data_IF_976796018309
#
_entry.id   IF_976796018309
#
_cell.length_a   1.000
_cell.length_b   1.000
_cell.length_c   1.000
_cell.angle_alpha   90.00
_cell.angle_beta   90.00
_cell.angle_gamma   90.00
#
_symmetry.space_group_name_H-M   'P 1'
#
loop_
_entity.id
_entity.type
_entity.pdbx_description
1 polymer ?
#
# COMPACT_ATOMS: atom_id res chain seq x y z
N UNK A 1 -4.65 2.69 9.92
CA UNK A 1 -3.51 1.74 9.48
C UNK A 1 -4.27 0.45 8.60
N UNK A 2 -4.00 0.29 7.38
CA UNK A 2 -4.04 -0.60 6.20
C UNK A 2 -2.97 -1.64 6.13
N UNK A 3 -2.87 -2.60 5.54
CA UNK A 3 -2.66 -3.72 5.18
C UNK A 3 -3.02 -4.46 3.89
N UNK A 4 -1.83 -4.48 2.80
CA UNK A 4 -1.74 -5.19 1.66
C UNK A 4 -0.89 -6.12 1.41
N UNK A 5 -1.02 -7.43 0.75
CA UNK A 5 -0.33 -8.15 0.84
C UNK A 5 -0.64 -9.09 -1.14
N UNK A 6 0.08 -10.11 -1.02
CA UNK A 6 -0.15 -10.58 -2.59
C UNK A 6 1.00 -10.19 -3.49
N UNK A 7 0.73 -10.76 -5.19
CA UNK A 7 1.38 -10.36 -5.59
C UNK A 7 1.60 -8.65 -6.70
N UNK A 8 0.58 -8.33 -6.38
CA UNK A 8 -0.39 -7.12 -6.67
C UNK A 8 -0.22 -5.82 -6.13
N UNK A 9 0.48 -6.32 -4.37
CA UNK A 9 0.22 -5.14 -3.45
C UNK A 9 1.19 -4.01 -3.70
N UNK A 10 2.10 -4.06 -4.73
CA UNK A 10 2.79 -2.71 -5.15
C UNK A 10 2.17 -1.96 -6.07
N UNK A 11 1.40 -2.79 -6.85
CA UNK A 11 0.63 -1.82 -7.74
C UNK A 11 -0.78 -1.28 -7.43
N UNK A 12 -1.38 -2.08 -5.93
CA UNK A 12 -2.09 -1.51 -5.29
C UNK A 12 -1.74 -0.08 -4.20
N UNK A 13 -0.33 -0.18 -3.59
CA UNK A 13 -0.04 1.03 -3.70
C UNK A 13 0.14 2.00 -4.25
N UNK A 14 0.66 2.07 -5.02
CA UNK A 14 0.24 2.95 -6.25
C UNK A 14 -0.59 3.62 -6.72
N UNK A 15 -1.48 2.54 -6.99
CA UNK A 15 -2.78 3.26 -7.28
C UNK A 15 -3.38 4.02 -5.81
N UNK A 16 -3.11 3.80 -4.44
CA UNK A 16 -3.28 4.43 -3.71
C UNK A 16 -2.65 5.74 -3.25
N UNK A 17 -1.22 5.69 -3.75
CA UNK A 17 -0.41 6.90 -3.60
C UNK A 17 -0.82 8.41 -4.22
N UNK A 18 -1.49 7.34 -5.80
CA UNK A 18 -1.76 8.25 -6.67
C UNK A 18 -3.23 9.32 -6.60
N UNK A 19 -3.63 8.67 -5.40
CA UNK A 19 -5.34 8.91 -4.88
C UNK A 19 -5.21 9.94 -3.37
N UNK A 20 -4.47 9.70 -2.64
CA UNK A 20 -3.91 10.29 -1.38
C UNK A 20 -3.24 11.77 -2.02
N UNK A 21 -3.75 12.96 -1.77
CA UNK A 21 -3.45 13.93 -1.78
C UNK A 21 -2.01 14.51 -1.05
N UNK A 22 -1.08 15.46 -0.89
CA UNK A 22 -0.34 15.42 -0.39
C UNK A 22 1.16 14.80 -0.31
N UNK A 23 2.28 14.66 0.77
CA UNK A 23 3.42 13.49 0.27
C UNK A 23 3.22 12.29 0.83
N UNK A 24 3.89 11.56 -0.46
CA UNK A 24 3.80 9.97 0.03
C UNK A 24 5.17 9.71 0.18
N UNK A 25 5.66 9.26 2.00
CA UNK A 25 6.66 8.44 1.79
C UNK A 25 6.57 6.85 1.85
N UNK A 26 7.47 6.26 0.88
CA UNK A 26 7.55 5.05 0.86
C UNK A 26 9.02 4.26 1.36
N UNK A 27 9.02 3.58 2.10
CA UNK A 27 9.39 2.91 3.22
C UNK A 27 10.02 1.68 3.27
N UNK A 28 11.42 0.94 2.58
CA UNK A 28 11.42 0.12 1.94
C UNK A 28 13.15 -0.29 3.02
N UNK A 29 13.31 -2.01 3.07
CA UNK A 29 14.83 -2.19 3.16
C UNK A 29 15.53 -1.96 2.27
N UNK A 30 16.69 -1.72 3.03
CA UNK A 30 18.25 -0.96 2.44
C UNK A 30 17.59 -2.32 0.68
N UNK A 31 18.72 -3.23 0.98
CA UNK A 31 18.63 -4.66 0.61
C UNK A 31 17.48 -5.02 -0.58
N UNK A 32 16.50 -4.37 -0.13
CA UNK A 32 15.41 -4.46 -1.33
C UNK A 32 15.92 -4.33 -2.90
N UNK A 33 16.12 -5.23 -3.81
CA UNK A 33 16.19 -5.10 -4.95
C UNK A 33 15.27 -4.49 -6.31
N UNK A 34 13.89 -4.97 -5.66
CA UNK A 34 12.73 -4.26 -6.43
C UNK A 34 12.45 -3.13 -5.87
N UNK A 35 12.68 -1.88 -6.30
CA UNK A 35 12.41 -0.46 -6.13
C UNK A 35 11.19 0.53 -6.88
N UNK A 36 10.23 0.84 -6.64
CA UNK A 36 9.48 1.56 -7.76
C UNK A 36 9.99 2.25 -8.46
N UNK A 37 10.10 1.81 -9.78
CA UNK A 37 10.55 3.35 -10.96
C UNK A 37 10.16 4.06 -10.88
N UNK A 38 10.40 5.45 -10.36
CA UNK A 38 10.05 6.54 -9.92
C UNK A 38 9.58 7.28 -11.80
N UNK A 39 10.14 7.25 -13.16
CA UNK A 39 9.88 7.73 -13.88
C UNK A 39 9.00 7.08 -14.43
N UNK A 40 8.20 5.79 -14.15
CA UNK A 40 7.31 4.93 -15.09
C UNK A 40 6.11 5.52 -14.33
N UNK A 41 5.92 6.46 -13.35
CA UNK A 41 4.89 6.65 -12.50
C UNK A 41 3.49 7.97 -13.20
N UNK A 42 2.82 8.28 -12.95
CA UNK A 42 1.92 9.46 -13.45
C UNK A 42 2.97 10.91 -12.67
N UNK A 43 2.71 10.98 -13.74
CA UNK A 43 3.81 12.52 -13.78
C UNK A 43 3.43 13.71 -12.12
N UNK A 44 2.00 13.54 -11.66
CA UNK A 44 2.03 14.13 -10.13
C UNK A 44 2.79 13.21 -8.98
N UNK A 45 2.59 12.32 -9.43
CA UNK A 45 3.40 10.99 -7.87
C UNK A 45 4.40 11.43 -7.87
N UNK A 46 5.26 11.39 -8.84
CA UNK A 46 6.56 11.22 -9.17
C UNK A 46 7.55 12.75 -8.15
N UNK A 47 6.74 13.87 -8.38
CA UNK A 47 6.83 14.95 -7.33
C UNK A 47 7.04 14.66 -5.63
N UNK A 48 5.72 13.90 -5.44
CA UNK A 48 5.42 13.51 -4.01
C UNK A 48 5.87 13.01 -3.39
N UNK A 49 6.09 11.28 -4.48
CA UNK A 49 6.81 10.40 -3.60
C UNK A 49 8.56 10.43 -2.94
N UNK A 50 8.69 10.33 -2.05
CA UNK A 50 9.90 10.11 -1.48
C UNK A 50 10.43 8.50 -0.85
N UNK A 51 11.28 8.07 -1.54
CA UNK A 51 11.43 6.31 -1.35
C UNK A 51 12.84 6.97 -0.59
N UNK A 52 12.64 5.71 0.78
CA UNK A 52 13.41 5.85 1.88
C UNK A 52 13.55 4.08 2.41
N UNK A 53 15.18 4.38 2.77
CA UNK A 53 15.36 3.08 2.97
C UNK A 53 16.04 2.88 4.69
N UNK A 54 15.40 1.88 5.23
CA UNK A 54 15.97 1.50 6.14
C UNK A 54 16.90 0.36 6.34
N UNK A 55 18.44 -0.20 7.03
CA UNK A 55 18.97 -0.84 7.17
C UNK A 55 18.84 -1.95 8.15
N UNK A 56 17.55 -1.88 8.83
CA UNK A 56 17.16 -2.87 9.78
C UNK A 56 15.53 -3.08 9.96
N UNK A 57 14.78 -3.98 10.29
CA UNK A 57 13.30 -3.77 10.50
C UNK A 57 12.81 -3.02 11.80
N UNK A 58 13.89 -2.51 12.89
CA UNK A 58 13.27 -1.49 13.44
C UNK A 58 13.41 -0.28 13.28
N UNK A 59 14.42 -0.30 12.26
CA UNK A 59 14.68 1.33 11.55
C UNK A 59 13.77 1.47 10.74
N UNK A 60 13.18 0.61 10.26
CA UNK A 60 12.17 0.62 9.26
C UNK A 60 10.58 1.00 9.76
N UNK A 61 10.19 0.22 10.94
CA UNK A 61 9.10 0.31 11.35
C UNK A 61 9.13 1.88 12.86
N UNK A 62 10.52 1.93 13.19
CA UNK A 62 10.88 3.53 13.36
C UNK A 62 10.44 4.42 12.52
N UNK A 63 10.84 4.73 11.75
CA UNK A 63 10.79 5.76 10.74
C UNK A 63 9.06 5.44 10.01
N UNK A 64 8.56 4.17 9.68
CA UNK A 64 6.76 4.76 9.66
C UNK A 64 6.32 5.04 10.55
N UNK A 65 6.71 5.00 12.07
CA UNK A 65 5.66 5.33 13.36
C UNK A 65 6.36 6.92 12.75
N UNK A 66 7.26 7.49 12.69
CA UNK A 66 7.93 9.10 12.45
C UNK A 66 7.45 9.77 11.57
N UNK A 67 7.01 9.02 10.49
CA UNK A 67 6.24 9.42 8.98
C UNK A 67 4.66 9.41 9.49
N UNK A 68 4.43 8.52 10.10
CA UNK A 68 3.22 8.84 9.88
C UNK A 68 2.55 10.03 11.43
N UNK A 69 3.58 10.07 12.40
CA UNK A 69 3.35 11.65 13.21
C UNK A 69 3.90 12.88 12.66
N UNK A 70 4.32 12.71 11.71
CA UNK A 70 4.68 14.17 11.24
C UNK A 70 3.43 14.53 10.23
N UNK A 71 3.07 15.81 10.01
CA UNK A 71 2.32 16.93 9.29
C UNK A 71 2.97 18.12 8.33
N UNK A 72 2.76 18.01 7.22
CA UNK A 72 1.76 16.75 6.85
C UNK A 72 2.00 16.21 5.90
N UNK A 73 1.62 14.63 6.22
CA UNK A 73 2.05 13.59 5.32
C UNK A 73 0.97 13.21 4.98
N UNK A 74 0.68 12.47 3.61
CA UNK A 74 -0.95 12.24 3.17
C UNK A 74 -0.84 10.46 3.24
N UNK A 75 0.11 10.01 2.86
CA UNK A 75 -0.12 8.76 2.99
C UNK A 75 1.34 7.84 3.12
N UNK A 76 1.81 7.30 4.03
CA UNK A 76 2.77 6.59 4.49
C UNK A 76 2.72 4.83 4.17
N UNK A 77 3.66 3.89 3.18
CA UNK A 77 3.94 3.17 2.83
C UNK A 77 5.00 2.56 3.52
N UNK A 78 5.06 1.14 3.96
CA UNK A 78 6.28 0.46 4.87
C UNK A 78 5.99 -0.94 3.98
N UNK A 79 7.55 -1.44 3.66
CA UNK A 79 7.34 -2.99 3.35
C UNK A 79 8.21 -3.69 4.28
N UNK A 80 7.71 -4.14 5.32
CA UNK A 80 8.10 -4.86 6.34
C UNK A 80 8.60 -6.34 5.97
N UNK A 81 10.20 -6.39 6.04
CA UNK A 81 10.23 -7.85 5.86
C UNK A 81 10.21 -9.00 6.52
N UNK A 82 9.83 -8.67 7.81
CA UNK A 82 8.78 -9.56 9.17
C UNK A 82 7.69 -9.54 9.32
N UNK A 83 6.97 -10.32 9.76
CA UNK A 83 5.58 -10.23 10.35
C UNK A 83 5.60 -9.09 11.48
N UNK A 84 3.94 -8.37 11.16
CA UNK A 84 3.38 -7.96 12.09
C UNK A 84 3.21 -8.22 13.31
N UNK A 85 3.58 -8.19 14.87
CA UNK A 85 2.88 -8.14 15.43
C UNK A 85 1.65 -7.45 16.47
N UNK A 86 0.90 -7.40 17.23
CA UNK A 86 -0.02 -6.86 17.66
C UNK A 86 0.60 -5.52 17.88
N UNK A 87 1.37 -5.49 18.97
CA UNK A 87 1.64 -4.37 19.49
C UNK A 87 2.49 -3.30 18.45
N UNK A 88 3.05 -4.15 17.59
CA UNK A 88 3.60 -3.10 16.21
C UNK A 88 2.89 -2.55 15.88
N UNK A 89 1.90 -3.57 15.56
CA UNK A 89 0.62 -3.08 14.52
C UNK A 89 -0.32 -1.58 14.98
N UNK A 90 -0.14 -1.76 16.78
CA UNK A 90 -1.19 -1.18 17.14
C UNK A 90 -0.37 0.41 17.54
N UNK A 91 0.32 0.25 17.82
CA UNK A 91 1.97 1.25 18.10
C UNK A 91 2.01 1.71 16.38
N UNK A 92 1.51 1.51 15.47
CA UNK A 92 1.73 2.32 14.18
C UNK A 92 0.68 2.66 13.95
N UNK A 93 -1.04 2.51 14.29
CA UNK A 93 -2.22 2.61 14.40
C UNK A 93 -2.49 4.13 15.27
N UNK A 94 -1.95 4.32 16.60
CA UNK A 94 -1.70 5.10 17.28
C UNK A 94 -0.83 6.61 16.75
N UNK A 95 0.07 6.36 16.19
CA UNK A 95 0.99 7.17 15.12
C UNK A 95 0.09 7.44 14.22
N UNK A 96 -0.25 7.15 13.20
CA UNK A 96 -1.68 7.08 12.46
C UNK A 96 -2.64 8.05 12.68
N UNK A 97 -3.39 8.07 13.87
CA UNK A 97 -4.46 8.49 14.42
C UNK A 97 -3.43 9.86 14.86
N UNK A 98 -2.38 10.61 15.78
CA UNK A 98 -1.51 11.59 15.86
C UNK A 98 -1.54 12.21 15.35
N UNK A 99 -0.83 11.74 14.05
CA UNK A 99 -0.45 12.77 12.82
C UNK A 99 -1.39 12.49 11.70
N UNK A 100 -2.89 12.32 11.88
CA UNK A 100 -3.84 12.29 10.93
C UNK A 100 -3.39 11.88 9.38
N UNK A 101 -2.66 10.56 9.45
CA UNK A 101 -2.06 10.28 8.01
C UNK A 101 -2.17 8.98 8.04
N UNK A 102 -3.07 8.78 6.60
CA UNK A 102 -2.96 7.28 6.26
C UNK A 102 -1.73 6.44 6.18
N UNK A 103 -1.86 5.21 6.96
CA UNK A 103 -0.67 4.22 6.80
C UNK A 103 -0.64 3.28 6.01
N UNK A 104 -0.13 2.08 4.99
CA UNK A 104 -0.46 1.63 4.33
C UNK A 104 0.82 0.24 4.40
N UNK A 105 0.36 -0.83 5.08
CA UNK A 105 1.93 -1.55 4.88
C UNK A 105 2.08 -3.10 4.12
N UNK A 106 2.90 -2.97 3.10
CA UNK A 106 2.81 -3.85 2.05
C UNK A 106 3.71 -5.06 3.12
N UNK A 107 2.28 -6.06 3.01
CA UNK A 107 2.90 -7.32 4.38
C UNK A 107 3.15 -8.75 3.10
N UNK A 108 3.86 -9.88 3.41
CA UNK A 108 4.33 -11.09 2.87
C UNK A 108 2.90 -11.78 3.46
N UNK A 109 2.76 -12.91 2.94
CA UNK A 109 1.20 -13.44 2.75
C UNK A 109 1.07 -13.74 4.41
N UNK A 110 0.04 -13.56 5.09
CA UNK A 110 -0.47 -14.23 6.25
C UNK A 110 0.63 -13.27 7.52
N UNK A 111 1.28 -12.17 6.85
CA UNK A 111 2.22 -11.97 7.49
C UNK A 111 1.44 -10.34 8.48
N UNK A 112 0.33 -9.99 8.46
CA UNK A 112 -0.05 -9.16 8.97
C UNK A 112 -0.53 -8.77 10.56
N UNK A 113 -0.73 -7.64 11.25
CA UNK A 113 -1.12 -7.58 12.49
C UNK A 113 -2.40 -7.75 12.51
N UNK A 114 -2.89 -8.23 13.82
CA UNK A 114 -3.89 -8.51 14.14
C UNK A 114 -4.93 -6.82 14.26
N UNK A 115 -3.93 -5.76 14.55
CA UNK A 115 -4.48 -4.15 14.80
C UNK A 115 -4.76 -3.91 13.65
N UNK A 116 -4.50 -4.14 12.37
CA UNK A 116 -5.40 -3.62 11.21
C UNK A 116 -6.66 -3.37 11.09
N UNK A 117 -6.66 -2.54 10.44
CA UNK A 117 -7.91 -2.11 10.58
C UNK A 117 -8.58 -2.45 8.81
N UNK A 118 -8.02 -2.29 8.02
CA UNK A 118 -8.46 -3.47 6.83
C UNK A 118 -7.12 -4.41 6.53
N UNK A 119 -6.87 -5.19 5.73
CA UNK A 119 -6.40 -6.07 4.94
C UNK A 119 -6.99 -6.28 3.49
N UNK A 120 -5.80 -6.24 2.33
CA UNK A 120 -6.08 -6.31 1.38
C UNK A 120 -5.08 -7.51 0.74
N UNK A 121 -5.80 -8.54 -0.33
CA UNK A 121 -5.26 -9.40 -0.95
C UNK A 121 -5.04 -8.87 -2.36
N UNK A 122 -4.25 -8.68 -2.99
CA UNK A 122 -3.91 -8.05 -4.02
C UNK A 122 -3.31 -8.85 -5.18
N UNK A 123 -3.72 -9.56 -6.16
CA UNK A 123 -3.30 -10.14 -7.41
C UNK A 123 -3.51 -9.82 -8.60
N UNK A 124 -2.23 -9.82 -9.66
CA UNK A 124 -2.63 -9.75 -10.81
C UNK A 124 -3.14 -10.42 -11.57
N UNK A 125 -4.31 -9.91 -12.57
CA UNK A 125 -5.02 -10.72 -13.72
C UNK A 125 -4.30 -10.96 -14.82
N UNK A 126 -4.44 -11.98 -15.64
CA UNK A 126 -4.40 -12.33 -17.14
C UNK A 126 -4.90 -10.87 -17.77
N UNK A 127 -4.32 -9.92 -18.85
CA UNK A 127 -4.97 -9.40 -19.47
C UNK A 127 -5.32 -9.78 -21.03
N UNK A 128 -6.50 -9.45 -21.53
CA UNK A 128 -6.73 -9.42 -23.03
C UNK A 128 -5.96 -8.97 -23.71
N UNK A 129 -5.56 -7.75 -23.40
CA UNK A 129 -4.74 -6.59 -24.23
C UNK A 129 -3.26 -6.64 -23.57
N UNK A 130 -2.43 -6.46 -24.15
CA UNK A 130 -0.88 -6.40 -23.48
C UNK A 130 -0.88 -4.83 -22.84
N UNK A 131 -1.60 -4.06 -22.70
CA UNK A 131 -1.61 -2.79 -22.02
C UNK A 131 -2.37 -2.69 -21.00
N UNK A 132 -3.12 -3.15 -20.55
CA UNK A 132 -4.06 -3.94 -19.66
C UNK A 132 -3.44 -4.30 -18.20
N UNK A 133 -3.22 -3.30 -17.30
CA UNK A 133 -3.24 -3.79 -15.84
C UNK A 133 -3.93 -4.37 -14.88
N UNK A 134 -4.54 -5.37 -15.42
CA UNK A 134 -6.06 -6.34 -14.46
C UNK A 134 -5.45 -6.67 -13.70
N UNK A 135 -6.29 -6.59 -12.23
CA UNK A 135 -5.54 -6.65 -10.86
C UNK A 135 -7.11 -6.87 -10.38
N UNK A 136 -7.17 -8.19 -9.14
CA UNK A 136 -7.85 -8.61 -8.77
C UNK A 136 -7.83 -7.84 -7.12
N UNK A 137 -8.30 -7.04 -6.68
CA UNK A 137 -8.22 -6.99 -4.99
C UNK A 137 -9.46 -7.13 -4.20
N UNK A 138 -8.58 -8.06 -3.27
CA UNK A 138 -10.29 -8.82 -2.46
C UNK A 138 -10.04 -8.04 -0.84
N UNK A 139 -10.81 -7.44 -0.15
CA UNK A 139 -10.18 -6.63 1.06
C UNK A 139 -10.73 -8.16 2.25
N UNK A 140 -9.92 -8.55 2.48
CA UNK A 140 -9.97 -10.09 3.42
C UNK A 140 -10.10 -9.58 4.87
N UNK A 141 -10.06 -8.02 5.54
CA UNK A 141 -10.60 -7.92 6.61
C UNK A 141 -11.12 -6.50 6.39
N UNK A 142 -11.77 -6.17 7.48
CA UNK A 142 -12.84 -4.95 7.84
C UNK A 142 -12.90 -4.42 9.12
N UNK A 143 -12.53 -3.55 9.93
CA UNK A 143 -13.18 -3.81 11.14
C UNK A 143 -14.47 -2.36 11.09
N UNK A 144 -14.95 -2.10 10.01
CA UNK A 144 -15.93 -1.20 10.34
C UNK A 144 -16.67 -1.18 8.94
N UNK A 145 -16.74 -2.17 8.51
CA UNK A 145 -18.17 -2.44 7.47
C UNK A 145 -17.63 -4.15 6.90
N UNK A 146 -18.09 -4.22 5.94
CA UNK A 146 -18.23 -5.52 4.66
C UNK A 146 -16.83 -6.36 4.08
N UNK A 147 -16.96 -7.48 3.71
CA UNK A 147 -15.88 -7.57 2.81
C UNK A 147 -16.22 -7.69 1.29
N UNK A 148 -15.40 -7.74 0.29
CA UNK A 148 -15.64 -7.67 -0.71
C UNK A 148 -14.40 -7.56 -2.06
N UNK A 149 -14.61 -8.18 -3.06
CA UNK A 149 -13.62 -8.45 -4.10
C UNK A 149 -13.84 -7.32 -5.23
N UNK A 150 -12.93 -7.06 -6.21
CA UNK A 150 -13.41 -6.02 -7.21
C UNK A 150 -11.92 -6.58 -8.31
N UNK A 151 -12.37 -6.52 -9.70
CA UNK A 151 -11.56 -6.66 -10.87
C UNK A 151 -11.13 -4.77 -11.38
N UNK A 152 -10.48 -4.25 -11.12
CA UNK A 152 -9.87 -3.38 -11.50
C UNK A 152 -8.71 -3.28 -12.36
N UNK A 153 -9.29 -2.95 -13.99
CA UNK A 153 -8.35 -1.88 -14.74
C UNK A 153 -7.90 -0.64 -14.76
N UNK A 154 -6.29 -0.68 -14.08
CA UNK A 154 -6.07 0.24 -14.39
C UNK A 154 -5.12 0.70 -15.49
N UNK A 155 -4.41 1.61 -15.90
CA UNK A 155 -3.87 1.67 -17.03
C UNK A 155 -2.35 2.52 -16.65
N UNK A 156 -2.05 2.45 -15.12
CA UNK A 156 -0.72 3.00 -14.73
C UNK A 156 -0.37 4.54 -15.20
N UNK A 157 -0.75 4.57 -16.11
CA UNK A 157 -0.19 6.36 -16.56
C UNK A 157 -0.98 7.19 -16.28
N UNK A 158 -2.21 7.10 -15.80
CA UNK A 158 -3.57 8.03 -15.53
C UNK A 158 -3.80 7.66 -13.77
N UNK A 159 -4.54 8.65 -13.07
CA UNK A 159 -5.30 8.09 -12.16
C UNK A 159 -6.38 7.42 -12.73
N UNK A 160 -7.21 7.41 -13.90
CA UNK A 160 -8.40 6.98 -14.58
C UNK A 160 -8.15 5.26 -14.12
N UNK A 161 -9.15 4.54 -13.65
CA UNK A 161 -9.85 3.04 -13.73
C UNK A 161 -10.95 2.62 -14.25
N UNK A 162 -10.88 1.32 -14.42
CA UNK A 162 -12.44 1.12 -15.08
C UNK A 162 -12.57 -0.21 -14.03
N UNK A 163 -13.76 0.43 -13.36
CA UNK A 163 -14.17 -1.26 -12.15
C UNK A 163 -14.78 -1.98 -13.21
N UNK A 164 -14.25 -3.20 -12.95
CA UNK A 164 -14.73 -4.01 -14.16
C UNK A 164 -15.71 -5.20 -13.18
N UNK A 165 -17.09 -4.96 -13.41
CA UNK A 165 -18.48 -5.42 -12.65
C UNK A 165 -17.87 -7.51 -12.82
N UNK A 166 -18.41 -7.93 -11.56
CA UNK A 166 -18.53 -9.52 -12.35
C UNK A 166 -19.00 -9.80 -13.47
N UNK A 167 -18.33 -10.18 -14.00
CA UNK A 167 -19.13 -11.82 -15.04
C UNK A 167 -19.63 -12.67 -14.28
N UNK A 168 -20.79 -12.39 -14.20
CA UNK A 168 -21.66 -13.43 -13.35
C UNK A 168 -21.52 -14.85 -14.20
N UNK A 169 -20.90 -15.72 -13.47
CA UNK A 169 -20.79 -17.15 -14.13
C UNK A 169 -22.22 -17.66 -13.54
#
# INVERSE_FOLDING_TARGET
MHEAEGRGRRAFALFQAAWHPGQVLWILPAHEPERPMLRGLPAALDERLLLLTANSATDLLWSVEEALRATPVGLVIGEPSSPLSLTEGRRLQLAAEAGQTTGLMLIRQNAGSPATETRWTCEPLPAASPDSTLQRWSLSKNKKGTIGSWTVDWNGASTAFHLVSEARE
#
